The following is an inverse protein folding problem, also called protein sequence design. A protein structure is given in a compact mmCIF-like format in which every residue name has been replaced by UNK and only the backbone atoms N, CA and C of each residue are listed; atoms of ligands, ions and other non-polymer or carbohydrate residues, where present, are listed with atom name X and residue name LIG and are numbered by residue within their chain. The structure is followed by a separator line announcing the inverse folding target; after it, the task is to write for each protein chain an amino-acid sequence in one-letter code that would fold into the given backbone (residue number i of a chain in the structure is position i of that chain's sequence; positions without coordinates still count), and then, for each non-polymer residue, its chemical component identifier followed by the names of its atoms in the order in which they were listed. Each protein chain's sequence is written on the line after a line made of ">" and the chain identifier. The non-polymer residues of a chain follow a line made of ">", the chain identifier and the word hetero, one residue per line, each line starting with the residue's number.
data_IF_681363722911
#
_entry.id   IF_681363722911
#
_cell.length_a   1.000
_cell.length_b   1.000
_cell.length_c   1.000
_cell.angle_alpha   90.00
_cell.angle_beta   90.00
_cell.angle_gamma   90.00
#
_symmetry.space_group_name_H-M   'P 1'
#
loop_
_entity.id
_entity.type
_entity.pdbx_description
1 polymer ?
#
# COMPACT_ATOMS: atom_id res chain seq x y z
N UNK A 1 10.52 14.74 19.12
CA UNK A 1 10.30 13.32 18.61
C UNK A 1 8.79 12.46 19.73
N UNK A 2 9.93 12.55 21.01
CA UNK A 2 9.44 12.20 22.44
C UNK A 2 7.95 12.40 22.81
N UNK A 3 7.43 13.76 22.75
CA UNK A 3 6.52 14.58 22.65
C UNK A 3 5.71 13.71 22.02
N UNK A 4 5.86 13.37 20.95
CA UNK A 4 4.82 12.95 19.92
C UNK A 4 4.71 10.98 20.26
N UNK A 5 5.34 10.96 21.01
CA UNK A 5 5.61 9.06 21.08
C UNK A 5 4.69 9.05 22.73
N UNK A 6 5.19 10.14 23.55
CA UNK A 6 3.81 10.53 24.91
C UNK A 6 2.48 10.04 24.09
N UNK A 7 2.13 11.19 23.15
CA UNK A 7 0.87 11.31 22.90
C UNK A 7 0.24 10.55 21.98
N UNK A 8 0.84 9.46 21.45
CA UNK A 8 0.81 8.27 20.67
C UNK A 8 0.36 6.99 22.08
N UNK A 9 1.59 7.19 23.12
CA UNK A 9 1.29 6.25 24.41
C UNK A 9 -0.26 6.08 25.38
N UNK A 10 -0.62 7.87 25.33
CA UNK A 10 -1.56 8.15 26.06
C UNK A 10 -2.98 7.35 25.08
N UNK A 11 -2.39 7.98 23.86
CA UNK A 11 -3.97 7.44 22.72
C UNK A 11 -4.08 5.43 22.68
N UNK A 12 -3.14 4.79 23.45
CA UNK A 12 -3.22 3.55 23.02
C UNK A 12 -4.15 3.29 24.56
N UNK A 13 -3.43 4.27 25.71
CA UNK A 13 -4.45 3.89 26.63
C UNK A 13 -5.92 4.20 26.68
N UNK A 14 -5.93 5.32 26.08
CA UNK A 14 -7.48 5.57 25.72
C UNK A 14 -8.20 4.40 24.40
N UNK A 15 -7.25 3.80 23.85
CA UNK A 15 -8.03 3.86 22.91
C UNK A 15 -7.61 2.01 22.61
N UNK A 16 -7.17 1.66 23.29
CA UNK A 16 -6.36 0.31 23.35
C UNK A 16 -5.29 -0.20 21.67
N UNK A 17 -5.53 1.13 20.95
CA UNK A 17 -4.65 1.44 19.81
C UNK A 17 -3.08 1.56 20.01
N UNK A 18 -2.41 1.16 19.81
CA UNK A 18 -0.95 1.62 20.18
C UNK A 18 -0.17 2.35 18.76
N UNK A 19 0.31 2.83 18.30
CA UNK A 19 1.69 3.81 17.54
C UNK A 19 2.39 4.25 17.87
N UNK A 20 3.68 3.57 17.29
CA UNK A 20 4.70 4.31 17.67
C UNK A 20 5.03 5.07 16.53
N UNK A 21 6.21 5.83 16.37
CA UNK A 21 7.03 6.70 15.46
C UNK A 21 7.60 6.26 14.51
N UNK A 22 7.69 5.11 14.20
CA UNK A 22 8.25 3.75 13.55
C UNK A 22 7.98 2.62 13.63
N UNK A 23 6.83 1.72 13.44
CA UNK A 23 6.52 0.47 13.66
C UNK A 23 7.37 -0.78 12.33
N UNK A 24 7.88 -1.95 13.17
CA UNK A 24 7.97 -2.89 12.38
C UNK A 24 7.31 -3.93 12.10
N UNK A 25 6.59 -4.42 11.22
CA UNK A 25 6.18 -5.68 11.17
C UNK A 25 6.87 -6.75 10.02
N UNK A 26 6.46 -7.75 10.16
CA UNK A 26 7.43 -8.97 10.02
C UNK A 26 8.11 -10.10 10.47
N UNK A 27 9.14 -10.49 9.67
CA UNK A 27 9.35 -11.70 10.72
C UNK A 27 10.97 -11.34 11.30
N UNK A 28 11.07 -12.02 12.30
CA UNK A 28 12.00 -11.27 13.25
C UNK A 28 13.24 -11.49 12.71
N UNK A 29 13.41 -12.19 12.07
CA UNK A 29 14.70 -12.33 11.75
C UNK A 29 15.19 -12.20 9.78
N UNK A 30 13.99 -10.69 9.72
CA UNK A 30 13.80 -10.75 8.06
C UNK A 30 15.04 -9.52 8.02
N UNK A 31 15.73 -10.43 7.10
CA UNK A 31 17.06 -10.06 6.16
C UNK A 31 16.85 -9.16 5.26
N UNK A 32 15.47 -8.59 4.20
CA UNK A 32 14.86 -8.19 3.34
C UNK A 32 13.81 -7.10 4.14
N UNK A 33 14.17 -5.70 3.94
CA UNK A 33 12.73 -4.79 4.37
C UNK A 33 12.68 -4.06 3.26
N UNK A 34 11.56 -3.76 3.57
CA UNK A 34 10.90 -2.33 2.55
C UNK A 34 10.03 -1.44 4.15
N UNK A 35 10.56 -0.26 3.39
CA UNK A 35 10.31 1.29 4.36
C UNK A 35 10.00 1.97 3.40
N UNK A 36 8.44 2.30 4.03
CA UNK A 36 7.39 3.01 3.01
C UNK A 36 6.76 4.05 4.57
N UNK A 37 5.79 4.96 3.70
CA UNK A 37 5.07 5.84 4.55
C UNK A 37 3.74 6.01 4.49
N UNK A 38 2.64 6.20 4.98
CA UNK A 38 1.31 6.39 4.33
C UNK A 38 1.08 4.52 3.98
N UNK A 39 -0.38 4.90 2.87
CA UNK A 39 -1.49 3.96 2.99
C UNK A 39 -0.65 2.45 2.41
N UNK A 40 0.35 2.70 1.89
CA UNK A 40 1.11 1.90 1.05
C UNK A 40 1.71 0.70 2.30
N UNK A 41 1.27 1.53 3.27
CA UNK A 41 2.47 0.31 4.15
C UNK A 41 1.32 -0.89 4.86
N UNK A 42 0.40 -0.35 4.73
CA UNK A 42 -1.57 -1.22 4.91
C UNK A 42 -0.92 -2.42 4.47
N UNK A 43 -0.88 -2.44 2.46
CA UNK A 43 -0.60 -3.55 2.02
C UNK A 43 0.44 -3.99 2.09
N UNK A 44 1.93 -3.37 2.32
CA UNK A 44 3.51 -4.05 2.80
C UNK A 44 2.53 -5.08 3.83
N UNK A 45 2.48 -4.42 4.84
CA UNK A 45 2.09 -5.04 6.19
C UNK A 45 1.03 -5.99 6.29
N UNK A 46 -0.07 -6.14 5.43
CA UNK A 46 -0.69 -7.61 5.11
C UNK A 46 0.20 -8.67 4.30
N UNK A 47 1.03 -8.48 3.28
CA UNK A 47 2.20 -9.09 2.36
C UNK A 47 2.51 -10.01 3.35
N UNK A 48 3.51 -8.87 4.39
CA UNK A 48 4.26 -9.86 5.07
C UNK A 48 3.98 -10.63 5.85
N UNK A 49 2.43 -10.43 6.29
CA UNK A 49 1.68 -11.39 7.35
C UNK A 49 1.59 -12.67 7.25
N UNK A 50 1.29 -12.36 5.44
CA UNK A 50 0.28 -13.52 4.77
C UNK A 50 1.86 -14.18 4.42
N UNK A 51 2.89 -13.86 4.53
CA UNK A 51 4.33 -15.05 5.01
C UNK A 51 5.04 -15.38 5.50
N UNK A 52 4.73 -15.54 6.76
CA UNK A 52 5.27 -15.67 7.83
C UNK A 52 6.50 -16.76 7.40
N UNK A 53 6.74 -17.20 6.74
CA UNK A 53 7.87 -18.10 6.70
C UNK A 53 9.34 -17.45 5.88
N UNK A 54 8.84 -16.38 5.11
CA UNK A 54 9.57 -15.61 4.33
C UNK A 54 10.63 -14.65 5.25
N UNK A 55 12.28 -14.69 5.54
CA UNK A 55 12.74 -13.64 6.12
C UNK A 55 12.37 -11.98 5.41
N UNK A 56 11.25 -11.52 5.66
CA UNK A 56 10.78 -10.32 4.63
C UNK A 56 10.38 -9.30 6.39
N UNK A 57 10.37 -8.13 5.78
CA UNK A 57 9.42 -7.21 7.03
C UNK A 57 9.51 -6.21 6.32
N UNK A 58 8.77 -5.03 6.96
CA UNK A 58 8.34 -4.01 6.50
C UNK A 58 8.36 -3.03 7.93
N UNK A 59 8.62 -1.49 7.46
CA UNK A 59 9.13 -0.30 8.28
C UNK A 59 8.29 0.65 7.89
N UNK A 60 6.92 0.76 8.56
CA UNK A 60 6.15 2.25 8.56
C UNK A 60 6.46 2.91 9.19
N UNK A 61 7.06 4.49 8.45
CA UNK A 61 7.24 5.66 9.10
C UNK A 61 6.02 6.82 9.18
N UNK A 62 5.78 6.75 10.97
CA UNK A 62 4.42 7.83 11.28
C UNK A 62 5.04 9.22 11.52
N UNK A 63 5.95 9.10 12.13
CA UNK A 63 6.48 10.73 12.01
C UNK A 63 7.55 10.82 11.07
N UNK A 64 7.27 11.87 10.24
CA UNK A 64 8.56 12.00 8.75
C UNK A 64 9.25 13.02 9.97
N UNK A 65 8.47 14.07 10.10
CA UNK A 65 9.68 15.54 10.60
C UNK A 65 9.09 15.52 11.54
N UNK A 66 10.07 15.84 12.79
CA UNK A 66 11.26 15.90 13.04
C UNK A 66 11.73 14.32 12.39
N UNK A 67 12.53 13.46 11.82
CA UNK A 67 13.09 12.35 11.02
C UNK A 67 13.40 11.53 12.67
N UNK A 68 13.32 10.56 12.94
CA UNK A 68 12.80 9.80 14.21
C UNK A 68 14.22 8.54 13.70
N UNK A 69 16.04 9.06 13.66
CA UNK A 69 16.61 8.01 13.28
C UNK A 69 16.88 7.06 14.17
N UNK A 70 16.65 7.35 15.76
CA UNK A 70 17.10 6.47 16.74
C UNK A 70 15.49 5.61 16.90
N UNK A 71 14.42 5.63 16.51
CA UNK A 71 13.30 4.57 16.33
C UNK A 71 13.55 4.28 15.56
N UNK A 72 13.72 4.54 13.97
CA UNK A 72 13.91 4.11 12.60
C UNK A 72 15.31 2.53 12.98
N UNK A 73 16.27 3.26 14.08
CA UNK A 73 17.50 2.17 13.82
C UNK A 73 17.14 0.91 15.17
N UNK A 74 16.27 1.57 15.61
CA UNK A 74 15.79 0.55 16.50
C UNK A 74 14.67 -0.29 16.46
N UNK A 75 14.16 -0.36 14.89
CA UNK A 75 13.19 -1.07 14.55
C UNK A 75 13.48 -2.08 13.63
N UNK A 76 14.61 -1.70 13.35
CA UNK A 76 15.35 -2.86 11.97
C UNK A 76 15.65 -4.01 12.88
N UNK A 77 15.37 -5.42 12.55
CA UNK A 77 16.34 -6.45 13.05
C UNK A 77 17.19 -6.65 12.75
N UNK A 78 18.22 -7.18 13.64
CA UNK A 78 19.90 -7.30 13.33
C UNK A 78 20.03 -7.83 11.96
N UNK A 79 19.08 -8.81 11.70
CA UNK A 79 19.59 -9.77 10.47
C UNK A 79 19.38 -9.23 8.75
N UNK A 80 19.00 -8.00 9.60
CA UNK A 80 18.70 -6.88 7.87
C UNK A 80 20.01 -6.79 7.14
N UNK A 81 19.62 -7.11 5.74
CA UNK A 81 21.35 -6.92 5.11
C UNK A 81 20.46 -5.80 3.64
N UNK A 82 19.39 -5.70 3.37
CA UNK A 82 18.82 -5.17 2.22
C UNK A 82 17.74 -4.60 2.86
N UNK A 83 17.46 -3.24 2.22
CA UNK A 83 16.33 -2.19 2.22
C UNK A 83 15.96 -1.42 0.68
N UNK A 84 15.04 -2.19 0.48
CA UNK A 84 14.06 -0.89 -0.24
C UNK A 84 13.43 0.29 0.58
N UNK A 85 13.24 1.47 -0.04
CA UNK A 85 12.90 2.54 0.31
C UNK A 85 11.89 3.01 -0.42
N UNK A 86 10.60 2.76 -0.38
CA UNK A 86 9.54 3.51 -1.03
C UNK A 86 9.23 4.95 -0.79
N UNK A 87 9.29 6.08 -1.88
CA UNK A 87 9.14 7.39 -1.79
C UNK A 87 7.72 7.20 -2.88
N UNK A 88 6.69 8.04 -2.44
CA UNK A 88 5.50 8.31 -3.27
C UNK A 88 5.78 9.56 -3.93
N UNK A 89 6.52 10.07 -4.64
CA UNK A 89 7.38 11.26 -5.14
C UNK A 89 8.49 11.16 -5.89
N UNK A 90 8.84 11.74 -6.97
CA UNK A 90 9.82 12.09 -7.58
C UNK A 90 10.39 13.18 -8.18
N UNK A 91 11.61 13.37 -7.69
CA UNK A 91 12.18 14.62 -7.30
C UNK A 91 13.76 14.38 -8.93
N UNK A 92 13.02 15.30 -10.09
CA UNK A 92 13.93 14.85 -11.15
C UNK A 92 15.61 15.98 -10.70
N UNK A 93 16.36 14.23 -11.65
CA UNK A 93 17.83 15.25 -11.47
C UNK A 93 18.11 14.90 -9.30
N UNK A 94 17.54 14.54 -8.80
CA UNK A 94 17.73 14.45 -7.02
C UNK A 94 19.03 13.24 -6.97
N UNK A 95 19.68 13.01 -6.11
CA UNK A 95 20.18 12.25 -5.31
C UNK A 95 19.78 11.15 -4.91
N UNK A 96 18.21 11.23 -5.14
CA UNK A 96 17.44 10.03 -4.36
C UNK A 96 16.22 10.99 -3.81
N UNK A 97 14.89 10.23 -3.41
CA UNK A 97 14.15 10.68 -2.79
C UNK A 97 14.02 10.78 -1.25
N UNK A 98 13.15 11.67 -0.79
CA UNK A 98 12.78 12.49 0.35
C UNK A 98 13.22 11.40 1.84
N UNK A 99 12.35 10.78 1.43
CA UNK A 99 12.51 9.36 2.34
C UNK A 99 13.83 8.09 2.33
N UNK A 100 14.01 8.44 1.17
CA UNK A 100 15.26 7.66 0.37
C UNK A 100 16.50 8.39 1.73
N UNK A 101 16.40 9.27 1.26
CA UNK A 101 17.97 10.34 1.45
C UNK A 101 17.98 10.36 2.85
N UNK A 102 16.73 10.22 3.67
CA UNK A 102 17.16 10.62 5.56
C UNK A 102 17.64 8.84 5.95
N UNK A 103 16.42 7.91 5.01
CA UNK A 103 17.07 6.01 5.72
C UNK A 103 18.53 6.26 5.35
N UNK A 104 19.18 6.74 3.83
CA UNK A 104 20.18 6.54 3.43
C UNK A 104 21.25 6.91 4.50
N UNK A 105 21.34 8.52 4.78
CA UNK A 105 22.09 9.31 6.23
C UNK A 105 21.88 8.40 7.69
N UNK A 106 20.05 7.70 8.01
CA UNK A 106 20.23 7.02 9.28
C UNK A 106 21.14 5.41 9.42
N UNK A 107 21.09 5.08 8.24
CA UNK A 107 21.78 3.54 7.90
C UNK A 107 23.22 3.85 8.08
N UNK A 108 23.96 4.70 7.10
CA UNK A 108 24.96 5.19 6.89
C UNK A 108 25.83 5.86 8.37
N UNK A 109 25.14 6.36 9.54
CA UNK A 109 25.69 7.05 10.55
C UNK A 109 25.68 5.74 11.89
N UNK A 110 24.92 4.53 11.42
CA UNK A 110 24.86 3.82 12.39
C UNK A 110 25.91 2.26 12.05
N UNK A 111 26.61 2.66 11.02
CA UNK A 111 27.69 2.15 9.93
C UNK A 111 27.16 0.23 10.05
N UNK A 112 26.00 0.40 9.91
CA UNK A 112 25.48 -1.64 9.25
C UNK A 112 25.53 -1.30 8.05
N UNK A 113 26.91 -2.57 7.63
CA UNK A 113 26.69 -2.81 6.06
C UNK A 113 25.36 -3.12 5.65
N UNK A 114 24.41 -2.14 5.25
CA UNK A 114 23.05 -2.62 4.59
C UNK A 114 22.86 -1.83 3.56
N UNK A 115 22.63 -2.77 2.55
CA UNK A 115 22.42 -2.22 1.20
C UNK A 115 21.16 -1.67 0.67
N UNK A 116 20.99 -0.77 -0.18
CA UNK A 116 19.62 -0.02 -0.05
C UNK A 116 19.32 0.12 -1.66
N UNK A 117 18.02 0.27 -1.73
CA UNK A 117 17.15 0.31 -3.01
C UNK A 117 16.73 1.59 -2.60
N UNK A 118 16.43 1.94 -3.80
CA UNK A 118 15.50 3.68 -4.45
C UNK A 118 14.10 2.90 -5.20
N UNK A 119 12.86 2.74 -4.31
CA UNK A 119 12.13 3.04 -5.20
C UNK A 119 10.81 3.93 -5.17
N UNK A 120 10.17 4.23 -6.41
CA UNK A 120 9.03 5.31 -6.64
C UNK A 120 7.94 4.36 -7.01
N UNK A 121 6.61 4.77 -5.93
CA UNK A 121 5.43 4.12 -6.44
C UNK A 121 4.39 5.28 -6.48
N UNK A 122 3.09 4.92 -6.21
CA UNK A 122 1.55 5.63 -6.22
C UNK A 122 1.48 7.14 -6.53
N UNK A 123 2.49 7.45 -7.40
CA UNK A 123 2.30 9.19 -8.53
C UNK A 123 1.02 8.97 -9.44
N UNK A 124 0.21 10.41 -8.49
CA UNK A 124 -1.09 10.27 -9.45
C UNK A 124 -2.17 9.54 -8.93
N UNK A 125 -2.30 8.52 -7.66
CA UNK A 125 -3.02 7.81 -7.08
C UNK A 125 -3.45 6.65 -7.77
N UNK A 126 -1.76 6.64 -8.95
CA UNK A 126 -1.65 4.73 -9.51
C UNK A 126 -1.55 3.73 -7.74
N UNK A 127 -2.28 2.91 -8.07
CA UNK A 127 -2.58 1.81 -7.55
C UNK A 127 -1.43 1.35 -7.10
N UNK A 128 -1.14 0.00 -6.07
CA UNK A 128 -0.17 -0.09 -5.18
C UNK A 128 -0.70 -1.51 -4.91
N UNK A 129 -0.31 -2.74 -5.47
CA UNK A 129 -0.93 -4.18 -4.95
C UNK A 129 -0.10 -5.03 -4.56
N UNK A 130 -0.97 -6.01 -3.67
CA UNK A 130 0.38 -6.82 -3.23
C UNK A 130 1.46 -7.73 -4.04
N UNK A 131 0.91 -8.31 -5.06
CA UNK A 131 1.78 -8.54 -6.29
C UNK A 131 3.67 -7.18 -6.49
N UNK A 132 2.85 -5.93 -6.17
CA UNK A 132 4.17 -5.06 -6.08
C UNK A 132 4.93 -5.34 -5.09
N UNK A 133 4.65 -5.74 -4.13
CA UNK A 133 5.75 -5.99 -3.07
C UNK A 133 6.36 -7.27 -2.87
N UNK A 134 5.45 -8.38 -3.59
CA UNK A 134 5.96 -9.29 -4.57
C UNK A 134 7.50 -9.10 -5.28
N UNK A 135 7.05 -7.94 -6.58
CA UNK A 135 8.32 -8.54 -7.29
C UNK A 135 9.21 -7.09 -6.84
N UNK A 136 9.50 -6.15 -5.57
CA UNK A 136 9.79 -5.65 -4.95
C UNK A 136 10.76 -6.54 -4.19
N UNK A 137 10.63 -7.70 -3.43
CA UNK A 137 11.20 -8.56 -2.72
C UNK A 137 11.82 -9.60 -4.13
N UNK A 138 11.38 -9.87 -5.08
CA UNK A 138 11.52 -10.75 -5.87
C UNK A 138 13.27 -10.29 -6.32
N UNK A 139 13.23 -8.77 -6.41
CA UNK A 139 14.60 -7.63 -7.29
C UNK A 139 15.08 -7.59 -6.21
N UNK A 140 15.22 -7.50 -4.66
CA UNK A 140 16.22 -7.78 -4.07
C UNK A 140 16.45 -8.96 -3.84
N UNK A 141 16.17 -9.78 -4.26
CA UNK A 141 16.77 -11.58 -4.22
C UNK A 141 17.55 -11.99 -5.46
N UNK A 142 17.57 -10.51 -6.59
CA UNK A 142 18.18 -10.70 -7.92
C UNK A 142 17.36 -11.54 -9.20
N UNK A 143 16.40 -11.45 -8.81
CA UNK A 143 15.59 -13.36 -9.18
C UNK A 143 15.43 -12.70 -10.91
N UNK A 144 14.95 -11.45 -11.00
CA UNK A 144 15.02 -10.72 -12.41
C UNK A 144 15.39 -9.45 -12.51
N UNK A 145 16.74 -9.77 -12.19
CA UNK A 145 17.88 -8.75 -12.50
C UNK A 145 17.47 -7.42 -11.51
N UNK A 146 18.97 -7.46 -10.68
CA UNK A 146 18.84 -6.76 -9.32
C UNK A 146 18.78 -4.78 -10.01
N UNK A 147 18.40 -4.05 -9.52
CA UNK A 147 18.03 -2.65 -9.91
C UNK A 147 18.15 -1.71 -8.27
N UNK A 148 18.81 -0.59 -8.57
CA UNK A 148 19.45 0.21 -7.85
C UNK A 148 18.21 0.66 -7.57
N UNK A 149 17.65 1.57 -8.32
CA UNK A 149 16.88 2.51 -8.44
C UNK A 149 15.49 1.92 -9.49
N UNK A 150 14.57 1.94 -8.86
CA UNK A 150 13.07 1.52 -9.40
C UNK A 150 11.98 2.03 -9.33
N UNK A 151 10.84 1.67 -10.25
CA UNK A 151 9.83 2.60 -10.29
C UNK A 151 8.68 1.62 -10.29
N UNK A 152 7.48 1.32 -9.45
CA UNK A 152 6.29 0.17 -9.82
C UNK A 152 5.21 0.84 -9.95
N UNK A 153 4.48 -0.22 -10.52
CA UNK A 153 2.67 0.22 -11.35
C UNK A 153 2.88 0.87 -12.72
N UNK A 154 4.06 0.96 -13.82
CA UNK A 154 4.03 1.48 -14.73
C UNK A 154 5.16 0.76 -15.69
N UNK A 155 4.70 0.64 -16.99
CA UNK A 155 5.67 -0.16 -17.52
C UNK A 155 6.37 1.45 -18.23
N UNK A 156 7.92 1.12 -17.96
CA UNK A 156 8.86 2.12 -18.13
C UNK A 156 10.08 1.54 -19.82
N UNK A 157 9.53 2.08 -20.71
CA UNK A 157 10.32 0.99 -22.19
C UNK A 157 11.38 1.76 -22.13
N UNK A 158 11.85 3.07 -21.39
CA UNK A 158 12.73 4.46 -21.90
C UNK A 158 13.79 4.37 -21.20
N UNK A 159 13.83 4.37 -19.59
CA UNK A 159 14.70 4.06 -18.47
C UNK A 159 14.64 2.74 -18.00
N UNK A 160 13.71 2.00 -17.91
CA UNK A 160 13.79 0.01 -17.99
C UNK A 160 14.08 0.31 -16.45
N UNK A 161 13.55 1.52 -15.82
CA UNK A 161 13.40 1.15 -14.33
C UNK A 161 11.94 0.22 -13.90
N UNK A 162 11.01 0.02 -14.45
CA UNK A 162 9.84 -0.88 -14.25
C UNK A 162 10.45 -2.30 -13.35
N UNK A 163 9.50 -2.22 -12.44
CA UNK A 163 9.31 -3.82 -11.92
C UNK A 163 8.36 -4.36 -12.96
N UNK A 164 8.14 -5.48 -13.04
CA UNK A 164 7.40 -6.53 -13.33
C UNK A 164 5.90 -6.01 -13.44
N UNK A 165 4.92 -6.06 -14.44
CA UNK A 165 3.20 -5.30 -13.81
C UNK A 165 3.05 -7.33 -13.57
N UNK A 166 1.98 -7.22 -12.72
CA UNK A 166 1.17 -8.41 -12.63
C UNK A 166 -0.21 -8.57 -13.87
N UNK A 167 0.29 -9.20 -15.10
CA UNK A 167 -1.00 -9.05 -15.48
C UNK A 167 -2.49 -9.95 -15.22
N UNK A 168 -1.97 -10.91 -14.39
CA UNK A 168 -3.41 -11.95 -13.86
C UNK A 168 -3.06 -11.95 -12.21
N UNK A 169 -4.18 -10.84 -11.67
CA UNK A 169 -4.29 -10.55 -10.39
C UNK A 169 -5.12 -11.94 -9.82
N UNK A 170 -4.60 -11.82 -8.48
CA UNK A 170 -4.93 -12.72 -7.39
C UNK A 170 -6.78 -12.45 -7.19
N UNK A 171 -7.76 -12.97 -6.69
CA UNK A 171 -8.71 -12.40 -6.21
C UNK A 171 -8.73 -12.31 -4.69
N UNK A 172 -9.34 -11.63 -3.89
CA UNK A 172 -9.10 -11.40 -2.56
C UNK A 172 -10.10 -12.47 -1.54
N UNK A 173 -10.02 -13.58 -1.61
CA UNK A 173 -10.78 -14.88 -1.67
C UNK A 173 -11.24 -14.71 -0.08
N UNK A 174 -10.60 -14.04 0.95
CA UNK A 174 -10.40 -13.90 2.21
C UNK A 174 -12.01 -12.62 2.64
N UNK A 175 -12.00 -11.73 1.57
CA UNK A 175 -13.24 -10.61 1.45
C UNK A 175 -14.25 -10.99 0.64
N UNK A 176 -15.49 -10.25 1.30
CA UNK A 176 -16.51 -10.28 0.18
C UNK A 176 -16.32 -8.99 -0.71
N UNK A 177 -16.06 -9.18 -1.96
CA UNK A 177 -15.42 -7.85 -2.81
C UNK A 177 -16.90 -7.71 -4.05
N UNK A 178 -17.05 -6.36 -4.22
CA UNK A 178 -18.19 -5.98 -5.14
C UNK A 178 -18.00 -4.98 -5.49
N UNK A 179 -17.62 -5.33 -7.24
CA UNK A 179 -17.65 -3.85 -7.76
C UNK A 179 -19.03 -3.16 -8.71
N UNK A 180 -19.68 -2.09 -8.32
CA UNK A 180 -21.00 -1.32 -8.55
C UNK A 180 -20.18 -0.33 -10.26
N UNK A 181 -20.43 -0.51 -10.84
CA UNK A 181 -20.97 0.37 -12.30
C UNK A 181 -21.63 1.30 -12.46
N UNK A 182 -21.75 2.37 -12.56
CA UNK A 182 -22.87 3.60 -13.01
C UNK A 182 -22.18 4.65 -13.60
N UNK A 183 -23.34 5.30 -14.22
CA UNK A 183 -22.63 6.61 -14.57
C UNK A 183 -23.34 8.01 -13.67
N UNK A 184 -22.31 9.20 -14.26
CA UNK A 184 -22.04 10.18 -13.42
C UNK A 184 -23.55 10.55 -13.17
N UNK A 185 -24.51 10.86 -12.27
CA UNK A 185 -25.67 11.44 -12.30
C UNK A 185 -26.68 10.24 -12.05
N UNK A 186 -26.53 8.91 -12.21
CA UNK A 186 -27.41 8.10 -12.02
C UNK A 186 -28.13 7.20 -10.85
N UNK A 187 -27.33 7.84 -9.90
CA UNK A 187 -27.21 7.56 -8.48
C UNK A 187 -26.85 6.23 -7.52
N UNK A 188 -25.93 5.54 -8.49
CA UNK A 188 -24.95 4.45 -8.26
C UNK A 188 -24.15 4.71 -6.95
N UNK A 189 -23.35 5.83 -6.55
CA UNK A 189 -22.58 6.14 -5.81
C UNK A 189 -23.44 6.57 -4.37
N UNK A 190 -24.13 6.69 -4.61
CA UNK A 190 -25.22 7.28 -3.77
C UNK A 190 -25.82 6.15 -3.03
N UNK A 191 -26.36 5.00 -3.74
CA UNK A 191 -26.71 3.84 -3.30
C UNK A 191 -25.56 2.91 -2.55
N UNK A 192 -24.07 2.81 -3.26
CA UNK A 192 -23.21 2.60 -2.85
C UNK A 192 -22.83 2.77 -1.17
N UNK A 193 -23.34 4.24 -0.91
CA UNK A 193 -22.81 4.61 0.04
C UNK A 193 -23.20 4.54 1.31
N UNK A 194 -25.26 4.35 0.38
CA UNK A 194 -25.94 3.89 1.24
C UNK A 194 -25.74 2.58 1.96
N UNK A 195 -25.64 1.46 0.92
CA UNK A 195 -25.30 0.28 1.12
C UNK A 195 -24.09 0.02 2.37
N UNK A 196 -22.90 0.75 2.17
CA UNK A 196 -21.81 0.44 3.18
C UNK A 196 -22.47 1.37 4.66
N UNK A 197 -22.71 2.16 4.85
CA UNK A 197 -23.25 2.67 5.88
C UNK A 197 -24.58 1.33 6.37
N UNK A 198 -25.49 1.07 5.77
CA UNK A 198 -26.56 0.19 6.39
C UNK A 198 -26.09 -1.12 6.77
N UNK A 199 -24.72 -1.48 6.22
CA UNK A 199 -24.02 -2.44 6.42
C UNK A 199 -23.00 -2.43 7.70
N UNK A 200 -22.21 -1.12 7.45
CA UNK A 200 -21.25 -0.87 8.73
C UNK A 200 -22.11 -0.50 10.11
N UNK A 201 -23.41 -0.27 9.96
CA UNK A 201 -24.15 -0.57 11.49
C UNK A 201 -24.93 -1.89 11.96
N UNK A 202 -24.44 -2.89 11.70
CA UNK A 202 -24.28 -4.47 11.67
C UNK A 202 -23.40 -4.45 12.35
N UNK A 203 -23.07 -5.02 13.53
CA UNK A 203 -21.87 -5.34 14.62
C UNK A 203 -20.83 -6.47 14.07
N UNK A 204 -21.44 -6.64 12.92
CA UNK A 204 -20.79 -7.58 12.43
C UNK A 204 -19.36 -7.44 11.46
N UNK A 205 -19.90 -6.34 10.63
CA UNK A 205 -18.85 -6.39 9.63
C UNK A 205 -18.23 -5.33 9.58
N UNK A 206 -17.22 -4.99 9.01
CA UNK A 206 -16.10 -4.72 8.62
C UNK A 206 -16.48 -4.38 7.39
N UNK A 207 -16.65 -2.89 6.88
CA UNK A 207 -16.80 -2.18 5.59
C UNK A 207 -15.83 -1.25 4.76
N UNK A 208 -15.52 -1.42 3.92
CA UNK A 208 -14.36 -0.91 3.00
C UNK A 208 -15.32 -0.19 1.62
N UNK A 209 -15.11 1.04 1.23
CA UNK A 209 -15.46 1.38 0.10
C UNK A 209 -14.33 2.58 -0.49
N UNK A 210 -14.56 2.44 -1.93
CA UNK A 210 -13.40 3.04 -2.81
C UNK A 210 -13.98 4.06 -3.78
N UNK A 211 -14.50 5.24 -4.34
CA UNK A 211 -14.82 5.30 -5.38
C UNK A 211 -14.62 6.12 -6.30
N UNK A 212 -14.88 5.54 -7.65
CA UNK A 212 -13.67 6.07 -8.43
C UNK A 212 -14.45 6.83 -9.41
N UNK A 213 -13.92 8.23 -9.90
CA UNK A 213 -15.37 9.01 -10.50
C UNK A 213 -14.32 9.55 -11.86
N UNK A 214 -14.75 9.80 -12.81
CA UNK A 214 -13.87 10.63 -14.07
C UNK A 214 -13.46 11.73 -13.62
N UNK A 215 -12.72 12.47 -13.80
CA UNK A 215 -12.58 14.38 -14.32
C UNK A 215 -13.68 14.67 -14.79
N UNK A 216 -14.72 13.91 -15.75
CA UNK A 216 -15.39 14.92 -16.35
C UNK A 216 -17.29 15.15 -15.42
N UNK A 217 -17.74 16.07 -15.73
CA UNK A 217 -18.84 16.38 -14.78
C UNK A 217 -20.02 15.56 -14.67
N UNK A 218 -20.31 14.78 -15.67
CA UNK A 218 -21.17 14.44 -16.21
C UNK A 218 -21.40 13.06 -17.24
N UNK A 219 -22.41 11.76 -17.05
CA UNK A 219 -22.37 10.65 -18.22
C UNK A 219 -21.31 10.51 -17.86
N UNK A 220 -20.20 9.62 -17.10
CA UNK A 220 -18.53 9.07 -17.40
C UNK A 220 -19.15 7.67 -16.30
N UNK A 221 -18.36 7.14 -17.01
CA UNK A 221 -18.39 6.03 -15.59
C UNK A 221 -18.02 5.61 -14.30
N UNK A 222 -18.69 5.77 -13.23
CA UNK A 222 -18.14 5.54 -11.91
C UNK A 222 -17.97 3.89 -11.50
N UNK A 223 -17.38 4.02 -10.36
CA UNK A 223 -16.66 2.90 -10.05
C UNK A 223 -16.90 2.62 -8.49
N UNK A 224 -17.94 1.73 -7.92
CA UNK A 224 -17.93 1.20 -6.04
C UNK A 224 -16.95 0.39 -6.45
N UNK A 225 -15.83 0.48 -5.78
CA UNK A 225 -14.92 -0.79 -4.72
C UNK A 225 -15.61 -0.78 -3.13
N UNK A 226 -16.74 -2.17 -3.10
CA UNK A 226 -16.60 -2.44 -1.76
C UNK A 226 -16.61 -3.58 -1.44
N UNK A 227 -15.28 -3.41 -0.25
CA UNK A 227 -15.32 -4.86 0.76
C UNK A 227 -16.00 -4.98 1.75
N UNK A 228 -16.60 -5.89 1.74
CA UNK A 228 -16.87 -6.39 3.77
C UNK A 228 -16.17 -7.68 4.22
N UNK A 229 -15.85 -7.76 5.46
CA UNK A 229 -15.24 -8.74 5.88
C UNK A 229 -15.97 -8.68 7.61
N UNK A 230 -15.73 -9.87 8.10
CA UNK A 230 -15.63 -10.43 9.63
C UNK A 230 -14.35 -9.51 10.12
N UNK A 231 -13.31 -9.58 9.85
CA UNK A 231 -11.93 -9.27 9.82
C UNK A 231 -12.07 -7.47 9.80
N UNK A 232 -11.18 -6.48 10.21
CA UNK A 232 -10.30 -5.37 9.61
C UNK A 232 -9.82 -5.27 7.98
N UNK A 233 -10.61 -4.69 7.73
CA UNK A 233 -9.90 -4.36 6.08
C UNK A 233 -8.38 -3.40 5.74
N UNK A 234 -7.87 -4.46 5.96
CA UNK A 234 -6.35 -3.22 5.03
C UNK A 234 -5.92 -3.21 3.76
N UNK A 235 -6.97 -2.96 2.88
CA UNK A 235 -6.73 -3.20 1.66
C UNK A 235 -6.69 -1.73 0.94
N UNK A 236 -5.85 -0.94 1.19
CA UNK A 236 -6.22 0.46 0.01
C UNK A 236 -5.77 0.50 -1.36
N UNK A 237 -6.29 -0.70 -1.92
CA UNK A 237 -6.29 -0.43 -3.73
C UNK A 237 -7.41 -0.81 -4.15
N UNK A 238 -7.76 -0.57 -5.60
CA UNK A 238 -9.13 -1.07 -6.34
C UNK A 238 -9.29 -2.38 -6.46
N UNK A 239 -10.48 -3.16 -6.19
CA UNK A 239 -10.79 -4.54 -6.79
C UNK A 239 -10.72 -4.42 -8.70
N UNK A 240 -9.85 -5.84 -8.31
CA UNK A 240 -9.12 -6.53 -9.73
C UNK A 240 -10.18 -7.09 -9.88
N UNK A 241 -10.60 -8.40 -8.59
CA UNK A 241 -11.43 -8.85 -8.96
C UNK A 241 -12.79 -9.08 -8.05
N UNK A 242 -13.71 -8.72 -8.51
CA UNK A 242 -15.12 -9.18 -7.53
C UNK A 242 -15.74 -10.56 -7.49
N UNK A 243 -16.49 -10.51 -6.31
CA UNK A 243 -17.21 -11.96 -6.16
C UNK A 243 -18.67 -11.23 -7.11
N UNK A 244 -19.27 -9.91 -7.00
CA UNK A 244 -20.09 -9.51 -7.61
C UNK A 244 -19.87 -8.33 -8.46
N UNK A 245 -20.42 -8.05 -9.73
CA UNK A 245 -20.42 -6.76 -10.54
C UNK A 245 -21.83 -6.45 -10.73
N UNK A 246 -22.32 -5.27 -9.92
CA UNK A 246 -23.49 -4.80 -9.82
C UNK A 246 -23.41 -3.56 -11.11
N UNK A 247 -24.25 -3.51 -12.06
CA UNK A 247 -24.58 -2.65 -13.47
C UNK A 247 -25.54 -2.04 -12.98
N UNK A 248 -25.64 -0.46 -13.07
CA UNK A 248 -26.84 0.46 -12.69
C UNK A 248 -27.92 0.43 -14.19
N UNK A 249 -26.92 0.28 -15.07
CA UNK A 249 -27.84 0.05 -16.77
C UNK A 249 -27.20 -0.95 -17.37
N UNK A 250 -27.73 -1.16 -18.11
CA UNK A 250 -27.42 -2.77 -19.18
C UNK A 250 -26.17 -2.12 -20.22
N UNK A 251 -26.26 -0.67 -20.45
CA UNK A 251 -25.70 0.12 -21.32
C UNK A 251 -24.35 -0.32 -21.37
N UNK A 252 -23.33 -0.22 -19.97
CA UNK A 252 -22.38 -0.22 -19.15
C UNK A 252 -21.79 -1.75 -19.65
N UNK A 253 -22.67 -2.53 -20.30
CA UNK A 253 -21.42 -3.95 -21.08
C UNK A 253 -20.87 -3.57 -22.29
N UNK A 254 -21.37 -2.46 -22.52
CA UNK A 254 -20.49 -1.73 -23.80
C UNK A 254 -19.06 -0.68 -23.94
N UNK A 255 -19.62 -0.58 -22.70
CA UNK A 255 -18.47 0.49 -22.33
C UNK A 255 -17.21 -0.28 -21.43
N UNK A 256 -17.65 -1.09 -20.45
CA UNK A 256 -16.70 -2.05 -19.65
C UNK A 256 -16.43 -3.20 -20.03
N UNK A 257 -15.18 -3.89 -19.75
CA UNK A 257 -14.62 -4.97 -19.63
C UNK A 257 -14.98 -5.77 -18.32
N UNK A 258 -16.27 -6.63 -18.62
CA UNK A 258 -16.41 -7.52 -17.02
C UNK A 258 -16.08 -9.03 -17.02
N UNK A 259 -15.80 -9.40 -18.32
CA UNK A 259 -14.80 -10.53 -18.25
C UNK A 259 -13.24 -10.70 -17.99
#
# INVERSE_FOLDING_TARGET
>A
PDVVQTCMDEFAQLTGRAYHLVEYCGHPQATRLIIALGSVSETLNQYVQSKPDESVGVVTVHLYRPFPTQALLNALPESVQQISVLDRTKEPGSSGEPLYLDVLDAIYQSGRPIELFRGRYGLSGKAFFPEDAQHIFAMMRNEHGRKREFVVGIDDDVTHLSLPVTSQPEREEALQTVLMYGYGGDGSISAGKNVLKALGKQNHWYVNAQFEYDSKKSRNLTTTHLRLSEQPIQTPYPIRQARLISLSQLGLLKDIDIM
#
